data_IF_131338081297
#
_entry.id   IF_131338081297
#
_cell.length_a   1.000
_cell.length_b   1.000
_cell.length_c   1.000
_cell.angle_alpha   90.00
_cell.angle_beta   90.00
_cell.angle_gamma   90.00
#
_symmetry.space_group_name_H-M   'P 1'
#
loop_
_entity.id
_entity.type
_entity.pdbx_description
1 polymer ?
#
# COMPACT_ATOMS: atom_id res chain seq x y z
N UNK A 1 13.60 -8.56 -15.05
CA UNK A 1 13.38 -7.67 -16.14
C UNK A 1 14.60 -6.94 -16.59
N UNK A 2 16.21 -6.46 -16.26
CA UNK A 2 17.23 -5.61 -16.31
C UNK A 2 18.15 -6.42 -17.45
N UNK A 3 18.03 -8.19 -17.14
CA UNK A 3 18.43 -9.28 -17.75
C UNK A 3 17.80 -9.68 -19.12
N UNK A 4 16.67 -8.85 -18.79
CA UNK A 4 15.54 -9.37 -20.44
C UNK A 4 15.33 -7.99 -21.10
N UNK A 5 15.52 -6.84 -20.50
CA UNK A 5 15.74 -5.57 -21.45
C UNK A 5 17.03 -4.76 -20.99
N UNK A 6 18.05 -4.94 -21.26
CA UNK A 6 19.14 -4.37 -20.58
C UNK A 6 19.11 -2.99 -21.28
N UNK A 7 18.87 -2.91 -22.81
CA UNK A 7 18.68 -1.10 -23.08
C UNK A 7 17.58 0.11 -22.48
N UNK A 8 16.59 -0.88 -21.50
CA UNK A 8 15.50 0.18 -21.00
C UNK A 8 15.79 0.66 -19.67
N UNK A 9 15.93 2.02 -19.13
CA UNK A 9 16.68 1.94 -18.09
C UNK A 9 15.85 2.23 -16.92
N UNK A 10 16.55 1.83 -15.69
CA UNK A 10 15.53 1.02 -14.38
C UNK A 10 14.13 2.06 -13.90
N UNK A 11 14.53 3.23 -14.61
CA UNK A 11 13.07 4.31 -14.32
C UNK A 11 11.92 3.83 -14.86
N UNK A 12 12.09 3.68 -16.40
CA UNK A 12 11.05 2.95 -17.39
C UNK A 12 10.85 1.73 -16.71
N UNK A 13 12.01 1.09 -16.72
CA UNK A 13 11.68 -0.56 -16.06
C UNK A 13 10.72 -0.49 -15.22
N UNK A 14 10.72 0.36 -13.88
CA UNK A 14 9.86 0.68 -12.73
C UNK A 14 8.37 0.57 -13.17
N UNK A 15 8.45 2.12 -13.89
CA UNK A 15 7.20 2.73 -14.30
C UNK A 15 6.17 1.37 -15.12
N UNK A 16 6.88 0.68 -16.26
CA UNK A 16 6.15 -0.19 -16.81
C UNK A 16 5.83 -1.42 -15.68
N UNK A 17 6.42 -1.72 -15.02
CA UNK A 17 6.02 -2.94 -13.80
C UNK A 17 5.05 -2.04 -13.10
N UNK A 18 4.81 -1.06 -12.67
CA UNK A 18 3.52 -0.38 -11.96
C UNK A 18 2.69 -0.21 -13.21
N UNK A 19 2.56 0.31 -14.47
CA UNK A 19 1.92 0.03 -15.11
C UNK A 19 1.25 -1.22 -15.49
N UNK A 20 1.94 -2.11 -15.10
CA UNK A 20 1.71 -3.55 -15.64
C UNK A 20 0.55 -4.39 -14.56
N UNK A 21 0.93 -3.97 -13.37
CA UNK A 21 0.55 -4.49 -11.91
C UNK A 21 -0.78 -3.52 -11.87
N UNK A 22 -0.87 -1.95 -12.50
CA UNK A 22 -1.90 -1.49 -12.50
C UNK A 22 -3.17 -2.36 -13.25
N UNK A 23 -2.72 -2.76 -14.41
CA UNK A 23 -3.51 -2.85 -15.55
C UNK A 23 -4.37 -4.42 -14.84
N UNK A 24 -3.95 -5.02 -14.38
CA UNK A 24 -4.45 -6.50 -13.55
C UNK A 24 -5.76 -5.83 -12.22
N UNK A 25 -5.45 -4.86 -11.97
CA UNK A 25 -5.92 -4.17 -11.21
C UNK A 25 -8.08 -4.04 -11.75
N UNK A 26 -7.28 -3.77 -12.82
CA UNK A 26 -8.29 -2.97 -13.96
C UNK A 26 -9.26 -3.89 -14.65
N UNK A 27 -8.42 -4.72 -15.35
CA UNK A 27 -8.87 -5.27 -16.25
C UNK A 27 -8.38 -7.20 -16.33
N UNK A 28 -9.24 -8.01 -17.26
CA UNK A 28 -8.98 -8.97 -17.06
C UNK A 28 -7.54 -9.89 -18.06
N UNK A 29 -6.54 -10.42 -16.75
CA UNK A 29 -5.09 -10.84 -17.24
C UNK A 29 -4.55 -11.29 -18.72
N UNK A 30 -5.62 -11.63 -19.78
CA UNK A 30 -6.16 -12.01 -21.06
C UNK A 30 -5.42 -10.75 -21.60
N UNK A 31 -6.55 -9.36 -21.21
CA UNK A 31 -6.00 -8.18 -22.25
C UNK A 31 -5.04 -7.29 -21.48
N UNK A 32 -4.52 -7.85 -20.55
CA UNK A 32 -3.49 -7.04 -19.87
C UNK A 32 -2.53 -6.59 -20.32
N UNK A 33 -2.02 -5.34 -21.14
CA UNK A 33 -0.72 -4.91 -21.49
C UNK A 33 -0.51 -5.47 -22.67
N UNK A 34 -2.03 -6.16 -24.21
CA UNK A 34 -2.04 -6.37 -24.86
C UNK A 34 -1.94 -5.42 -26.48
N UNK A 35 -1.36 -4.04 -25.95
CA UNK A 35 -1.08 -2.72 -26.91
C UNK A 35 -0.54 -3.16 -28.03
N UNK A 36 0.44 -3.86 -27.81
CA UNK A 36 1.33 -3.84 -29.15
C UNK A 36 2.64 -5.24 -28.92
N UNK A 37 3.24 -5.48 -29.47
CA UNK A 37 4.14 -6.66 -29.26
C UNK A 37 5.31 -6.44 -28.18
N UNK A 38 5.77 -4.96 -27.66
CA UNK A 38 6.97 -4.32 -26.96
C UNK A 38 6.13 -4.90 -25.69
N UNK A 39 4.72 -4.33 -25.15
CA UNK A 39 3.68 -4.81 -24.12
C UNK A 39 3.58 -6.20 -23.73
N UNK A 40 3.89 -7.05 -24.66
CA UNK A 40 3.40 -8.27 -25.24
C UNK A 40 4.76 -9.00 -24.52
N UNK A 41 5.70 -8.44 -25.12
CA UNK A 41 7.17 -9.42 -24.78
C UNK A 41 7.46 -9.04 -23.24
N UNK A 42 7.40 -7.66 -22.24
CA UNK A 42 7.37 -7.32 -21.25
C UNK A 42 6.39 -8.11 -20.71
N UNK A 43 5.01 -7.99 -20.75
CA UNK A 43 3.70 -9.26 -20.04
C UNK A 43 4.54 -10.52 -20.01
N UNK A 44 4.85 -11.23 -21.06
CA UNK A 44 5.63 -12.85 -21.14
C UNK A 44 7.11 -12.84 -20.30
N UNK A 45 7.96 -11.58 -20.40
CA UNK A 45 9.13 -11.74 -19.44
C UNK A 45 8.96 -11.19 -17.91
N UNK A 46 7.61 -10.70 -17.14
CA UNK A 46 7.29 -10.21 -16.14
C UNK A 46 6.30 -11.59 -15.71
N UNK A 47 5.57 -12.31 -16.27
CA UNK A 47 4.66 -13.95 -15.87
C UNK A 47 6.19 -14.79 -15.25
N UNK A 48 6.72 -14.94 -16.99
CA UNK A 48 7.62 -16.06 -16.46
C UNK A 48 8.77 -15.48 -15.52
N UNK A 49 9.35 -14.64 -14.87
CA UNK A 49 10.31 -14.60 -13.96
C UNK A 49 9.07 -14.91 -12.76
N UNK A 50 7.83 -14.10 -12.67
CA UNK A 50 6.85 -14.24 -11.42
C UNK A 50 6.65 -16.19 -11.46
N UNK A 51 6.51 -16.75 -12.69
CA UNK A 51 6.33 -18.37 -12.13
C UNK A 51 7.81 -18.58 -11.98
N UNK A 52 8.86 -18.91 -12.48
CA UNK A 52 10.20 -19.22 -12.07
C UNK A 52 10.12 -18.69 -10.77
N UNK A 53 10.19 -17.61 -9.96
CA UNK A 53 10.52 -17.87 -8.59
C UNK A 53 10.07 -17.90 -7.85
N UNK A 54 7.74 -18.64 -8.08
CA UNK A 54 7.21 -18.70 -7.37
C UNK A 54 6.94 -17.51 -6.65
N UNK A 55 6.74 -16.49 -7.02
CA UNK A 55 6.43 -15.12 -6.74
C UNK A 55 4.52 -14.95 -7.38
N UNK A 56 4.48 -14.16 -6.59
CA UNK A 56 2.89 -13.66 -7.51
C UNK A 56 3.33 -11.98 -6.72
N UNK A 57 2.54 -11.17 -7.54
CA UNK A 57 2.56 -9.47 -6.90
C UNK A 57 1.21 -9.17 -6.54
N UNK A 58 1.24 -8.37 -5.72
CA UNK A 58 -0.07 -8.35 -4.81
C UNK A 58 -1.49 -8.04 -5.83
N UNK A 59 -1.15 -7.54 -6.72
CA UNK A 59 -2.16 -6.76 -7.38
C UNK A 59 -2.91 -8.59 -8.37
N UNK A 60 -1.76 -9.31 -8.24
CA UNK A 60 -2.30 -10.60 -8.88
C UNK A 60 -2.69 -11.64 -7.94
N UNK A 61 -2.29 -11.78 -7.44
CA UNK A 61 -3.08 -12.74 -5.76
C UNK A 61 -4.76 -12.58 -5.75
N UNK A 62 -5.26 -11.15 -6.11
CA UNK A 62 -6.70 -11.24 -5.89
C UNK A 62 -7.56 -11.70 -7.84
N UNK A 63 -6.45 -11.76 -8.82
CA UNK A 63 -6.74 -11.94 -9.90
C UNK A 63 -7.09 -13.20 -9.93
N UNK A 64 -5.66 -13.79 -9.50
CA UNK A 64 -5.63 -15.71 -9.37
C UNK A 64 -7.26 -16.53 -8.45
N UNK A 65 -7.27 -15.32 -7.13
CA UNK A 65 -8.69 -15.34 -6.31
C UNK A 65 -9.57 -15.66 -7.12
N UNK A 66 -10.06 -14.55 -7.81
CA UNK A 66 -11.10 -13.98 -8.97
C UNK A 66 -11.04 -15.64 -9.91
N UNK A 67 -10.35 -15.75 -10.40
CA UNK A 67 -9.86 -16.62 -11.27
C UNK A 67 -10.44 -18.30 -10.88
N UNK A 68 -9.51 -18.67 -10.49
CA UNK A 68 -9.81 -19.67 -9.31
C UNK A 68 -11.35 -19.87 -8.33
N UNK A 69 -11.71 -18.87 -8.53
CA UNK A 69 -12.99 -18.73 -7.48
C UNK A 69 -14.12 -19.08 -8.92
N UNK A 70 -13.64 -18.77 -9.88
CA UNK A 70 -14.87 -18.94 -10.85
C UNK A 70 -15.02 -20.44 -11.73
N UNK A 71 -13.83 -20.70 -11.90
CA UNK A 71 -13.41 -22.69 -11.89
C UNK A 71 -14.16 -23.51 -11.34
N UNK A 72 -13.73 -23.31 -9.85
CA UNK A 72 -14.11 -24.02 -8.72
C UNK A 72 -15.64 -23.65 -7.86
N UNK A 73 -16.48 -24.58 -7.91
CA UNK A 73 -17.83 -24.17 -7.00
C UNK A 73 -17.37 -23.86 -5.42
N UNK A 74 -18.00 -22.87 -5.33
CA UNK A 74 -18.11 -22.00 -3.69
C UNK A 74 -17.60 -23.13 -2.88
N UNK A 75 -18.28 -24.32 -2.50
CA UNK A 75 -17.95 -25.28 -1.73
C UNK A 75 -16.41 -25.75 -1.45
N UNK A 76 -15.58 -25.75 -2.40
CA UNK A 76 -14.39 -25.79 -2.32
C UNK A 76 -13.38 -25.13 -2.54
N UNK A 77 -13.83 -23.57 -2.18
CA UNK A 77 -12.81 -22.14 -2.35
C UNK A 77 -12.81 -21.86 -0.86
N UNK A 78 -13.96 -22.06 -0.24
CA UNK A 78 -14.28 -21.76 1.36
C UNK A 78 -15.37 -22.29 1.69
N UNK A 79 -15.01 -22.39 3.13
CA UNK A 79 -16.60 -23.33 3.96
C UNK A 79 -17.00 -21.81 3.78
N UNK A 80 -18.34 -22.68 3.45
CA UNK A 80 -19.97 -21.29 3.62
C UNK A 80 -19.65 -20.45 4.83
N UNK A 81 -19.30 -19.39 4.14
CA UNK A 81 -19.44 -17.74 4.76
C UNK A 81 -21.14 -17.53 4.80
N UNK A 82 -21.58 -17.55 5.93
CA UNK A 82 -23.16 -17.00 6.08
C UNK A 82 -23.55 -15.58 5.79
N UNK A 83 -22.38 -14.53 6.67
CA UNK A 83 -22.66 -13.27 6.75
C UNK A 83 -21.36 -12.71 6.24
N UNK A 84 -21.23 -12.04 4.73
CA UNK A 84 -20.33 -10.68 4.53
C UNK A 84 -20.31 -9.34 4.89
N UNK A 85 -19.38 -9.10 5.38
CA UNK A 85 -19.50 -7.53 5.93
C UNK A 85 -18.06 -6.89 5.23
N UNK A 86 -18.14 -5.91 4.01
CA UNK A 86 -17.24 -5.06 3.84
C UNK A 86 -16.94 -3.62 4.06
N UNK A 87 -16.33 -3.09 4.56
CA UNK A 87 -16.19 -1.82 5.27
C UNK A 87 -15.32 -1.04 4.12
N UNK A 88 -15.66 0.27 3.90
CA UNK A 88 -14.61 0.96 3.14
C UNK A 88 -14.33 0.48 1.40
N UNK A 89 -15.11 -0.11 1.08
CA UNK A 89 -16.05 -0.59 -0.13
C UNK A 89 -15.63 0.17 -1.52
N UNK A 90 -15.54 2.05 -1.54
CA UNK A 90 -15.58 2.97 -2.43
C UNK A 90 -13.76 2.48 -2.93
N UNK A 91 -13.18 1.92 -1.86
CA UNK A 91 -11.25 1.88 -1.96
C UNK A 91 -10.73 1.04 -2.69
N UNK A 92 -12.09 0.02 -2.85
CA UNK A 92 -11.85 -1.57 -3.56
C UNK A 92 -12.03 -1.43 -5.26
N UNK A 93 -10.63 -1.55 -5.98
CA UNK A 93 -10.93 -2.00 -7.72
C UNK A 93 -12.07 -3.00 -8.09
N UNK A 94 -11.58 -2.87 -9.30
CA UNK A 94 -12.88 -4.02 -9.63
C UNK A 94 -13.14 -5.26 -9.60
N UNK A 95 -11.65 -5.67 -9.58
CA UNK A 95 -11.60 -7.29 -9.45
C UNK A 95 -11.49 -7.54 -7.60
N UNK A 96 -11.66 -6.96 -6.68
CA UNK A 96 -11.82 -6.64 -5.58
C UNK A 96 -13.22 -6.84 -5.10
N UNK A 97 -13.23 -5.85 -5.85
CA UNK A 97 -15.58 -6.06 -5.75
C UNK A 97 -15.59 -7.36 -6.48
N UNK A 98 -15.38 -7.55 -7.45
CA UNK A 98 -16.01 -8.92 -8.51
C UNK A 98 -15.92 -10.27 -6.99
N UNK A 99 -14.26 -10.38 -6.61
CA UNK A 99 -14.34 -11.27 -5.73
C UNK A 99 -15.13 -11.30 -4.93
N UNK A 100 -15.34 -10.40 -3.83
CA UNK A 100 -16.26 -10.27 -2.92
C UNK A 100 -17.79 -10.81 -3.30
N UNK A 101 -18.32 -10.55 -4.87
CA UNK A 101 -19.46 -10.88 -5.07
C UNK A 101 -19.41 -12.65 -5.27
N UNK A 102 -18.34 -12.51 -5.67
CA UNK A 102 -18.33 -14.42 -6.09
C UNK A 102 -18.42 -14.69 -4.37
N UNK A 103 -17.87 -14.73 -3.94
CA UNK A 103 -17.67 -15.04 -2.61
C UNK A 103 -18.93 -15.07 -1.77
N UNK A 104 -19.64 -14.03 -2.17
CA UNK A 104 -21.21 -13.73 -1.13
C UNK A 104 -22.15 -14.32 -2.42
N UNK A 105 -21.89 -15.25 -3.04
CA UNK A 105 -23.12 -15.98 -4.50
C UNK A 105 -24.05 -17.05 -3.04
N UNK A 106 -23.35 -17.37 -2.31
CA UNK A 106 -23.95 -18.70 -1.46
C UNK A 106 -23.98 -17.57 0.11
N UNK A 107 -23.95 -16.88 0.11
CA UNK A 107 -24.28 -16.32 1.65
C UNK A 107 -25.69 -15.71 2.10
N UNK A 108 -25.82 -15.36 3.00
CA UNK A 108 -27.27 -15.06 3.54
C UNK A 108 -27.09 -13.37 3.44
N UNK A 109 -26.22 -13.24 3.54
CA UNK A 109 -25.73 -11.79 3.68
C UNK A 109 -24.53 -11.01 2.67
N UNK A 110 -24.80 -10.28 2.16
CA UNK A 110 -23.67 -9.26 2.00
C UNK A 110 -24.18 -7.85 2.58
N UNK A 111 -23.13 -7.03 3.37
CA UNK A 111 -23.53 -5.61 3.74
C UNK A 111 -22.22 -5.06 3.08
N UNK A 112 -22.11 -4.34 2.67
CA UNK A 112 -20.85 -3.11 2.40
C UNK A 112 -21.34 -1.72 2.37
N UNK A 113 -20.40 -1.12 3.24
CA UNK A 113 -20.16 0.33 3.73
C UNK A 113 -19.25 0.86 2.86
N UNK A 114 -19.38 2.49 3.15
CA UNK A 114 -18.46 3.35 2.15
C UNK A 114 -19.25 4.47 1.87
N UNK A 115 -17.96 5.47 1.81
CA UNK A 115 -18.75 6.98 0.51
C UNK A 115 -17.80 7.14 -0.26
N UNK A 116 -18.05 7.20 -1.51
CA UNK A 116 -17.52 7.42 -2.64
C UNK A 116 -16.87 8.50 -2.61
N UNK A 117 -17.47 10.25 -1.78
CA UNK A 117 -16.56 10.97 -1.57
C UNK A 117 -15.09 10.87 -1.19
N UNK A 118 -14.80 9.95 0.34
CA UNK A 118 -13.66 9.84 0.76
C UNK A 118 -12.65 8.72 0.19
N UNK A 119 -13.16 8.21 -1.48
CA UNK A 119 -11.78 7.51 -2.17
C UNK A 119 -10.87 8.32 -2.23
N UNK A 120 -9.45 8.09 -1.68
CA UNK A 120 -8.19 8.70 -2.12
C UNK A 120 -7.17 7.70 -2.72
N UNK A 121 -8.15 6.53 -2.92
CA UNK A 121 -6.90 5.42 -3.39
C UNK A 121 -6.85 5.75 -4.99
N UNK A 122 -7.22 6.91 -5.94
CA UNK A 122 -7.70 6.47 -7.14
C UNK A 122 -6.10 6.17 -7.83
N UNK A 123 -5.22 6.26 -7.44
CA UNK A 123 -3.85 5.80 -7.65
C UNK A 123 -3.44 4.61 -7.60
N UNK A 124 -4.27 3.56 -6.52
CA UNK A 124 -4.33 2.06 -6.76
C UNK A 124 -5.24 2.19 -7.66
N UNK A 125 -6.13 2.29 -8.74
CA UNK A 125 -7.11 1.84 -9.49
C UNK A 125 -8.62 1.83 -8.33
N UNK A 126 -8.83 2.27 -7.66
CA UNK A 126 -9.68 1.99 -6.77
C UNK A 126 -11.29 2.73 -7.33
N UNK A 127 -12.01 1.68 -7.77
CA UNK A 127 -13.24 1.92 -8.31
C UNK A 127 -14.50 2.59 -7.37
N UNK A 128 -14.70 4.55 -7.05
CA UNK A 128 -15.51 4.62 -5.88
C UNK A 128 -16.90 4.47 -6.21
N UNK A 129 -17.10 4.74 -7.68
CA UNK A 129 -18.56 4.76 -8.23
C UNK A 129 -18.85 2.75 -7.66
N UNK A 130 -18.33 1.89 -7.89
CA UNK A 130 -19.02 0.86 -7.90
C UNK A 130 -19.72 0.39 -6.16
N UNK A 131 -19.83 1.17 -5.61
CA UNK A 131 -20.47 1.24 -4.16
C UNK A 131 -21.95 2.04 -5.25
N UNK A 132 -21.76 3.22 -5.70
CA UNK A 132 -23.18 3.46 -6.43
C UNK A 132 -23.67 2.29 -7.26
N UNK A 133 -22.82 1.83 -8.05
CA UNK A 133 -23.43 0.60 -9.01
C UNK A 133 -23.93 -0.72 -8.44
N UNK A 134 -23.17 -1.45 -6.84
CA UNK A 134 -24.10 -1.84 -6.09
C UNK A 134 -25.13 -1.43 -5.50
N UNK A 135 -25.50 -0.11 -5.13
CA UNK A 135 -26.52 0.27 -4.55
C UNK A 135 -27.48 0.27 -5.09
N UNK A 136 -27.56 0.62 -6.88
CA UNK A 136 -28.33 0.58 -8.10
C UNK A 136 -29.42 -0.91 -8.44
N UNK A 137 -28.55 -1.83 -7.67
CA UNK A 137 -29.09 -3.36 -7.99
C UNK A 137 -30.45 -3.53 -7.31
N UNK A 138 -31.17 -4.24 -8.05
CA UNK A 138 -32.55 -4.33 -7.81
C UNK A 138 -32.69 -5.28 -6.68
N UNK A 139 -31.74 -5.53 -6.32
CA UNK A 139 -31.57 -7.10 -4.83
C UNK A 139 -31.15 -6.73 -3.62
N UNK A 140 -30.59 -5.17 -4.01
CA UNK A 140 -30.14 -4.46 -2.51
C UNK A 140 -31.19 -3.50 -2.06
N UNK A 141 -30.67 -3.43 -0.77
CA UNK A 141 -31.69 -2.40 -0.07
C UNK A 141 -30.31 -1.45 0.13
N UNK A 142 -30.96 -0.13 -0.08
CA UNK A 142 -30.29 0.70 0.46
C UNK A 142 -30.72 1.89 1.44
N UNK A 143 -29.09 1.79 2.52
CA UNK A 143 -29.28 2.69 3.65
C UNK A 143 -28.58 3.76 3.61
N UNK A 144 -29.17 5.20 4.06
CA UNK A 144 -28.01 6.27 3.96
C UNK A 144 -27.80 6.91 5.65
N UNK A 145 -26.85 7.46 6.26
CA UNK A 145 -26.44 7.52 6.95
C UNK A 145 -25.60 9.04 6.80
N UNK A 146 -26.58 10.76 6.82
CA UNK A 146 -25.93 11.25 6.33
C UNK A 146 -25.84 11.97 7.93
N UNK A 147 -26.16 11.88 8.92
CA UNK A 147 -25.27 12.12 9.96
C UNK A 147 -23.75 11.84 10.89
N UNK A 148 -22.93 13.08 11.05
CA UNK A 148 -22.21 12.81 11.47
C UNK A 148 -21.65 12.65 13.13
N UNK A 149 -21.66 11.60 13.76
CA UNK A 149 -21.35 11.94 15.04
C UNK A 149 -20.07 11.87 15.42
N UNK A 150 -19.08 11.94 14.79
CA UNK A 150 -17.60 12.55 14.61
C UNK A 150 -17.17 13.88 15.19
N UNK A 151 -17.78 14.70 13.87
CA UNK A 151 -17.30 16.22 14.24
C UNK A 151 -18.22 17.30 14.34
N UNK A 152 -17.39 18.62 15.00
CA UNK A 152 -18.41 19.45 15.10
C UNK A 152 -18.64 20.20 13.94
N UNK A 153 -19.96 21.03 14.24
CA UNK A 153 -20.96 21.80 13.43
C UNK A 153 -19.70 22.51 12.36
N UNK A 154 -19.11 23.29 12.82
CA UNK A 154 -18.04 23.91 11.78
C UNK A 154 -17.34 23.38 10.53
N UNK A 155 -16.66 22.02 11.66
CA UNK A 155 -15.93 21.55 10.56
C UNK A 155 -16.88 20.58 9.60
N UNK A 156 -18.27 20.31 9.32
CA UNK A 156 -18.94 19.64 9.00
C UNK A 156 -19.29 20.66 8.08
N UNK A 157 -19.10 22.07 8.11
CA UNK A 157 -19.93 23.09 7.44
C UNK A 157 -18.36 22.92 6.12
N UNK A 158 -17.12 23.46 6.87
CA UNK A 158 -16.20 23.28 6.00
C UNK A 158 -15.91 21.98 4.87
N UNK A 159 -15.86 21.24 5.20
CA UNK A 159 -15.75 19.83 4.71
C UNK A 159 -17.02 20.25 3.07
N UNK A 160 -18.22 20.06 3.79
CA UNK A 160 -19.46 20.37 2.63
C UNK A 160 -19.45 21.58 1.64
N UNK A 161 -18.38 22.75 2.17
CA UNK A 161 -17.89 23.54 1.46
C UNK A 161 -17.14 23.29 0.24
N UNK A 162 -16.57 21.80 0.83
CA UNK A 162 -15.16 21.71 0.21
C UNK A 162 -15.66 20.82 -1.09
N UNK A 163 -16.66 20.00 -0.66
CA UNK A 163 -17.33 18.82 -1.27
C UNK A 163 -18.26 19.16 -2.54
N UNK A 164 -18.75 20.57 -2.43
CA UNK A 164 -19.79 22.22 -3.16
C UNK A 164 -19.07 22.49 -3.91
N UNK A 165 -17.40 23.01 -3.93
CA UNK A 165 -16.73 23.44 -4.01
C UNK A 165 -16.00 22.30 -5.77
N UNK A 166 -15.72 21.11 -5.42
CA UNK A 166 -15.39 19.74 -6.35
C UNK A 166 -16.75 19.56 -7.10
N UNK A 167 -17.68 19.88 -6.29
CA UNK A 167 -19.31 19.22 -7.48
C UNK A 167 -20.11 19.73 -7.09
N UNK A 168 -20.70 21.07 -7.59
CA UNK A 168 -21.48 21.72 -7.28
C UNK A 168 -23.17 21.09 -7.15
N UNK A 169 -23.24 20.17 -8.01
CA UNK A 169 -24.53 19.04 -8.24
C UNK A 169 -24.56 18.22 -7.24
N UNK A 170 -23.42 17.98 -5.55
CA UNK A 170 -23.33 17.11 -4.80
C UNK A 170 -24.92 17.27 -4.26
N UNK A 171 -25.30 15.93 -3.92
CA UNK A 171 -26.54 15.90 -3.10
C UNK A 171 -26.25 15.09 -1.31
N UNK A 172 -25.18 13.94 -1.42
CA UNK A 172 -24.84 13.51 -0.44
C UNK A 172 -24.25 14.39 0.78
N UNK A 173 -24.52 15.72 1.20
CA UNK A 173 -24.20 16.48 1.86
C UNK A 173 -24.06 15.94 3.60
N UNK A 174 -23.00 16.40 4.36
CA UNK A 174 -22.70 15.53 5.98
C UNK A 174 -23.89 16.71 6.60
N UNK A 175 -24.63 15.93 7.18
CA UNK A 175 -25.40 16.36 8.62
C UNK A 175 -24.80 16.67 9.72
N UNK A 176 -24.93 17.22 10.81
CA UNK A 176 -24.39 17.56 12.15
C UNK A 176 -25.49 16.63 13.20
N UNK A 177 -25.33 16.15 14.24
CA UNK A 177 -26.04 15.68 14.76
C UNK A 177 -26.68 16.96 15.69
N UNK A 178 -28.20 17.14 16.29
CA UNK A 178 -28.63 18.34 16.62
C UNK A 178 -28.05 18.48 18.17
N UNK A 179 -27.47 17.95 18.68
CA UNK A 179 -26.60 17.80 19.98
C UNK A 179 -25.00 18.27 20.02
N UNK A 180 -24.55 18.51 18.46
CA UNK A 180 -23.19 18.17 18.15
C UNK A 180 -22.97 19.83 18.73
N UNK A 181 -21.44 19.87 19.04
CA UNK A 181 -20.94 21.21 19.74
C UNK A 181 -20.65 22.32 18.32
N UNK A 182 -20.48 23.15 18.71
CA UNK A 182 -20.06 23.98 17.27
C UNK A 182 -18.85 24.16 17.20
N UNK A 183 -18.27 23.30 17.85
CA UNK A 183 -16.28 23.35 17.31
C UNK A 183 -15.72 25.19 17.13
N UNK A 184 -14.54 24.69 16.87
CA UNK A 184 -13.36 25.97 16.25
C UNK A 184 -12.13 25.50 15.04
N UNK A 185 -12.47 26.11 14.36
CA UNK A 185 -11.80 26.29 13.59
C UNK A 185 -10.85 27.65 13.20
N UNK A 186 -9.15 27.59 12.59
CA UNK A 186 -8.41 28.58 12.37
C UNK A 186 -7.70 28.25 11.13
N UNK A 187 -7.71 29.36 10.19
CA UNK A 187 -6.38 29.11 8.74
C UNK A 187 -6.26 30.38 9.24
N UNK A 188 -4.39 29.65 8.83
CA UNK A 188 -3.32 30.83 9.29
C UNK A 188 -2.73 30.43 7.88
N UNK A 189 -1.68 31.24 6.96
CA UNK A 189 -1.57 31.18 6.15
C UNK A 189 0.10 31.66 6.45
N UNK A 190 1.34 31.06 6.16
CA UNK A 190 2.66 31.75 6.47
C UNK A 190 3.41 31.96 5.53
N UNK A 191 4.26 32.94 5.49
CA UNK A 191 5.22 33.43 4.34
C UNK A 191 6.48 32.13 4.09
N UNK A 192 6.91 31.37 5.04
CA UNK A 192 7.98 29.87 5.38
C UNK A 192 7.48 29.09 6.42
N UNK A 193 8.03 28.14 6.11
CA UNK A 193 7.81 26.84 6.72
C UNK A 193 8.26 27.01 8.49
N UNK A 194 8.71 27.19 8.52
CA UNK A 194 9.33 27.64 9.72
C UNK A 194 8.86 28.04 10.51
N UNK A 195 8.21 28.96 10.36
CA UNK A 195 6.47 30.30 10.99
C UNK A 195 5.43 29.01 11.09
N UNK A 196 5.33 28.62 10.53
CA UNK A 196 4.28 27.36 10.33
C UNK A 196 4.34 26.75 11.12
N UNK A 197 5.96 26.10 11.76
CA UNK A 197 6.24 24.88 12.65
C UNK A 197 6.13 25.35 13.78
N UNK A 198 6.84 26.88 14.30
CA UNK A 198 6.28 27.28 15.14
C UNK A 198 4.99 27.38 16.12
N UNK A 199 3.74 27.83 14.56
CA UNK A 199 2.45 28.24 14.98
C UNK A 199 1.80 26.83 15.87
N UNK A 200 2.00 25.77 14.21
CA UNK A 200 1.93 24.53 14.69
C UNK A 200 2.32 23.96 16.75
N UNK A 201 3.46 24.18 16.68
CA UNK A 201 3.99 23.98 17.92
C UNK A 201 3.04 24.45 19.43
N UNK A 202 3.59 25.32 18.89
CA UNK A 202 2.50 26.83 19.96
C UNK A 202 1.36 26.34 20.21
N UNK A 203 0.73 25.84 19.11
CA UNK A 203 -0.76 25.39 19.55
C UNK A 203 -1.26 24.59 20.38
N UNK A 204 -0.24 22.97 19.56
CA UNK A 204 0.44 22.20 20.38
C UNK A 204 0.78 22.31 21.95
N UNK A 205 1.64 23.24 22.27
CA UNK A 205 1.81 23.55 23.45
C UNK A 205 0.60 24.10 24.57
N UNK A 206 -0.05 25.35 23.44
CA UNK A 206 -1.49 25.98 24.13
C UNK A 206 -2.46 24.82 24.76
N UNK A 207 -2.32 23.63 23.60
CA UNK A 207 -3.64 22.63 24.21
C UNK A 207 -3.26 21.88 25.37
N UNK A 208 -2.06 21.61 25.30
CA UNK A 208 -1.10 20.67 26.56
C UNK A 208 -1.26 21.41 27.55
N UNK A 209 -1.12 22.91 27.95
CA UNK A 209 -1.27 23.24 28.99
C UNK A 209 -2.73 23.55 29.25
N UNK A 210 -3.63 22.99 28.73
CA UNK A 210 -5.14 23.04 28.87
C UNK A 210 -5.99 22.04 29.14
N UNK A 211 -4.84 21.15 29.73
CA UNK A 211 -4.72 19.54 30.16
C UNK A 211 -5.23 18.46 29.09
N UNK A 212 -5.36 18.97 27.66
CA UNK A 212 -5.49 18.02 26.40
C UNK A 212 -4.27 16.67 26.49
N UNK A 213 -5.23 15.45 26.35
CA UNK A 213 -3.93 14.43 26.34
C UNK A 213 -3.34 14.49 24.90
N UNK A 214 -1.72 14.23 25.05
CA UNK A 214 -1.22 14.25 23.51
C UNK A 214 -1.93 13.38 22.77
N UNK A 215 -2.49 11.78 23.40
CA UNK A 215 -3.13 11.61 21.89
C UNK A 215 -4.43 11.65 21.72
N UNK A 216 -4.82 12.93 22.01
CA UNK A 216 -6.36 13.72 21.24
C UNK A 216 -5.71 14.59 20.50
N UNK A 217 -4.40 14.71 20.34
CA UNK A 217 -3.95 15.66 19.19
C UNK A 217 -3.20 14.70 18.06
N UNK A 218 -3.74 14.67 16.56
CA UNK A 218 -3.51 15.01 15.49
C UNK A 218 -3.01 15.84 14.34
N UNK A 219 -1.46 15.31 14.06
CA UNK A 219 -0.79 16.37 13.27
C UNK A 219 -1.39 15.82 11.63
N UNK A 220 -2.18 16.26 10.75
CA UNK A 220 -2.18 15.71 9.45
C UNK A 220 -1.03 16.51 8.70
N UNK A 221 -0.41 16.00 7.65
CA UNK A 221 0.71 16.21 6.62
C UNK A 221 0.15 15.65 5.25
N UNK A 222 0.34 16.51 4.11
CA UNK A 222 0.41 16.36 2.77
C UNK A 222 1.35 15.30 2.32
N UNK A 223 2.83 15.67 2.90
CA UNK A 223 3.54 14.76 2.25
C UNK A 223 4.63 14.30 3.93
N UNK A 224 5.40 12.70 3.64
CA UNK A 224 5.86 12.28 4.38
C UNK A 224 7.23 13.14 5.16
N UNK A 225 7.84 13.85 4.12
CA UNK A 225 9.28 14.61 4.25
C UNK A 225 8.83 15.40 5.58
N UNK A 226 7.45 16.43 5.46
CA UNK A 226 7.65 17.55 5.73
C UNK A 226 7.04 16.96 7.12
N UNK A 227 6.40 15.84 7.56
CA UNK A 227 5.99 15.38 9.08
C UNK A 227 7.05 14.77 9.60
N UNK A 228 8.60 14.59 8.80
CA UNK A 228 10.05 13.81 9.54
C UNK A 228 10.54 15.50 10.05
N UNK A 229 9.98 16.34 9.22
CA UNK A 229 10.92 17.51 9.51
C UNK A 229 9.93 18.37 10.63
N UNK A 230 9.21 18.46 10.52
CA UNK A 230 8.13 18.76 12.02
C UNK A 230 9.07 18.27 13.00
N UNK A 231 8.31 16.73 13.19
CA UNK A 231 8.91 16.13 14.46
C UNK A 231 10.41 16.07 14.70
N UNK A 232 11.63 16.07 14.00
CA UNK A 232 12.82 16.65 14.36
C UNK A 232 12.92 17.89 14.81
N UNK A 233 11.84 19.29 14.26
CA UNK A 233 12.16 20.35 14.42
C UNK A 233 11.28 20.61 15.84
N UNK A 234 9.95 19.68 16.57
CA UNK A 234 9.27 19.81 17.61
C UNK A 234 9.94 19.40 18.59
N UNK A 235 10.79 18.32 18.67
CA UNK A 235 11.41 17.83 19.53
C UNK A 235 12.85 18.46 19.64
N UNK A 236 13.22 19.13 18.80
CA UNK A 236 14.45 19.96 19.10
C UNK A 236 14.19 21.27 20.32
N UNK A 237 12.80 21.95 19.54
CA UNK A 237 12.31 23.48 20.43
C UNK A 237 11.65 22.99 21.60
N UNK A 238 10.99 21.46 22.17
CA UNK A 238 10.03 21.42 23.36
C UNK A 238 10.83 21.77 24.45
N UNK A 239 12.28 21.19 24.44
CA UNK A 239 12.75 21.51 25.78
C UNK A 239 12.81 22.94 26.32
N UNK A 240 12.51 23.91 25.90
CA UNK A 240 12.35 25.32 26.76
C UNK A 240 10.98 25.44 26.87
N UNK A 241 10.27 24.69 26.57
CA UNK A 241 8.49 25.19 27.19
C UNK A 241 7.73 24.40 27.91
N UNK A 242 8.20 22.43 27.79
CA UNK A 242 7.21 21.84 28.15
C UNK A 242 8.46 20.78 29.21
N UNK A 243 7.83 20.67 30.29
CA UNK A 243 8.19 19.20 30.75
C UNK A 243 8.41 18.35 30.10
N UNK A 244 9.77 17.62 29.65
CA UNK A 244 10.04 17.19 28.46
C UNK A 244 9.33 15.57 28.51
N UNK A 245 7.83 15.32 28.64
CA UNK A 245 7.10 14.35 28.89
C UNK A 245 6.52 13.55 27.68
N UNK A 246 6.47 14.80 26.70
CA UNK A 246 5.84 14.18 25.08
C UNK A 246 6.68 14.25 24.18
N UNK A 247 6.40 13.35 23.64
CA UNK A 247 7.74 13.26 22.50
C UNK A 247 7.18 13.08 20.89
N UNK A 248 7.18 13.71 20.12
CA UNK A 248 6.41 14.27 19.09
C UNK A 248 7.30 12.71 17.91
N UNK A 249 5.90 11.70 17.21
CA UNK A 249 6.49 10.84 16.66
C UNK A 249 5.97 11.14 15.01
N UNK A 250 6.41 10.38 13.92
CA UNK A 250 5.77 10.18 12.89
C UNK A 250 5.51 8.80 12.98
N UNK A 251 4.04 8.49 12.83
CA UNK A 251 3.65 7.42 12.86
C UNK A 251 4.31 6.51 11.75
N UNK A 252 4.91 5.55 11.49
CA UNK A 252 5.22 4.93 10.31
C UNK A 252 5.17 3.38 10.67
N UNK A 253 4.74 2.83 9.53
CA UNK A 253 5.52 1.03 9.42
C UNK A 253 6.92 1.45 9.01
N UNK A 254 8.01 1.24 10.72
CA UNK A 254 9.16 0.86 10.50
C UNK A 254 9.29 -0.28 9.42
N UNK A 255 9.91 -0.27 8.73
CA UNK A 255 10.48 -1.40 7.36
C UNK A 255 11.38 -2.35 8.54
N UNK A 256 11.48 -3.45 8.29
CA UNK A 256 12.26 -4.63 8.56
C UNK A 256 13.98 -3.56 8.24
N UNK A 257 14.62 -3.15 9.35
CA UNK A 257 16.18 -2.77 9.00
C UNK A 257 16.85 -4.09 7.94
N UNK A 258 17.98 -3.66 7.80
CA UNK A 258 18.80 -5.01 6.87
C UNK A 258 18.65 -6.43 7.84
N UNK A 259 19.34 -5.78 8.48
CA UNK A 259 19.85 -6.95 10.11
C UNK A 259 18.54 -7.96 10.12
N UNK A 260 17.41 -7.60 9.88
CA UNK A 260 15.99 -7.82 10.35
C UNK A 260 15.57 -8.24 8.86
N UNK A 261 15.97 -7.69 8.23
CA UNK A 261 15.43 -8.34 6.53
C UNK A 261 16.28 -9.54 6.11
N UNK A 262 17.33 -9.51 6.66
CA UNK A 262 18.83 -10.55 6.36
C UNK A 262 18.07 -11.70 7.03
N UNK A 263 17.32 -11.77 8.38
CA UNK A 263 17.30 -12.77 9.23
C UNK A 263 15.94 -13.29 8.92
N UNK A 264 15.10 -12.42 8.40
CA UNK A 264 13.57 -13.50 7.54
C UNK A 264 13.74 -13.87 6.35
N UNK A 265 15.04 -13.71 5.84
CA UNK A 265 15.40 -14.02 4.49
C UNK A 265 16.16 -15.63 5.12
N UNK A 266 17.39 -15.52 5.90
CA UNK A 266 17.31 -16.64 5.87
C UNK A 266 16.74 -17.98 6.69
N UNK A 267 15.71 -17.02 7.65
CA UNK A 267 14.53 -18.25 8.34
C UNK A 267 13.90 -18.40 7.09
N UNK A 268 13.12 -18.12 6.45
CA UNK A 268 12.70 -18.30 4.99
C UNK A 268 13.71 -19.70 4.07
N UNK A 269 14.73 -19.69 4.57
CA UNK A 269 15.48 -20.49 3.41
C UNK A 269 15.68 -21.86 4.22
N UNK A 270 15.69 -21.71 5.72
CA UNK A 270 15.38 -22.56 6.31
C UNK A 270 14.70 -23.26 6.82
N UNK A 271 12.88 -23.07 6.00
CA UNK A 271 11.70 -23.23 6.11
C UNK A 271 11.72 -24.21 4.46
N UNK A 272 12.19 -23.07 3.80
CA UNK A 272 12.82 -23.76 1.83
C UNK A 272 13.60 -23.51 1.32
N UNK A 273 14.54 -24.14 1.63
CA UNK A 273 16.08 -24.01 1.00
C UNK A 273 16.00 -24.25 -0.83
N UNK A 274 15.22 -24.92 -0.94
CA UNK A 274 14.97 -25.04 -2.80
C UNK A 274 14.03 -23.64 -3.08
N UNK A 275 13.80 -22.43 -2.49
CA UNK A 275 13.15 -21.27 -2.57
C UNK A 275 14.03 -20.31 -2.86
N UNK A 276 13.54 -20.06 -4.58
CA UNK A 276 14.51 -19.40 -6.29
C UNK A 276 14.51 -17.87 -5.37
N UNK A 277 13.62 -17.83 -5.00
CA UNK A 277 13.26 -16.45 -4.40
C UNK A 277 14.37 -16.16 -3.33
N UNK A 278 14.28 -16.07 -2.70
CA UNK A 278 14.85 -16.23 -1.36
C UNK A 278 16.50 -16.77 -1.44
N UNK A 279 16.70 -17.30 -2.27
CA UNK A 279 18.27 -17.85 -2.58
C UNK A 279 18.77 -17.12 -3.48
N UNK A 280 18.21 -16.45 -4.65
CA UNK A 280 18.52 -14.86 -5.43
C UNK A 280 18.61 -13.82 -4.24
N UNK A 281 18.18 -13.99 -3.29
CA UNK A 281 17.88 -12.19 -2.29
C UNK A 281 19.17 -12.38 -1.78
N UNK A 282 19.35 -14.07 -1.17
CA UNK A 282 21.24 -13.71 -0.13
C UNK A 282 21.74 -13.98 -1.30
N UNK A 283 22.04 -14.29 -2.38
CA UNK A 283 22.82 -13.62 -3.55
C UNK A 283 23.41 -12.75 -3.34
N UNK A 284 22.28 -11.76 -3.08
CA UNK A 284 22.41 -10.46 -3.52
C UNK A 284 22.51 -9.57 -1.93
N UNK A 285 22.68 -10.34 -1.23
CA UNK A 285 23.14 -9.86 0.20
C UNK A 285 24.72 -8.88 0.26
N UNK A 286 24.00 -7.95 0.79
CA UNK A 286 25.57 -6.81 0.83
C UNK A 286 25.85 -5.84 -0.70
N UNK A 287 25.49 -6.34 -1.56
CA UNK A 287 25.65 -6.02 -3.11
C UNK A 287 24.59 -4.79 -3.12
N UNK A 288 25.02 -3.30 -4.08
CA UNK A 288 24.39 -2.61 -4.92
C UNK A 288 23.86 -2.62 -6.21
N UNK A 289 24.61 -3.72 -6.36
CA UNK A 289 24.18 -4.13 -8.19
C UNK A 289 23.42 -5.48 -8.01
N UNK A 290 22.97 -6.21 -7.04
CA UNK A 290 22.24 -7.54 -6.78
C UNK A 290 22.95 -8.18 -7.69
N UNK A 291 23.85 -8.50 -7.63
CA UNK A 291 24.78 -9.51 -8.25
C UNK A 291 24.48 -10.02 -9.68
N UNK A 292 24.16 -8.90 -10.19
CA UNK A 292 23.00 -8.95 -12.22
C UNK A 292 24.36 -9.79 -12.87
N UNK A 293 25.56 -9.48 -12.73
CA UNK A 293 26.68 -10.18 -13.77
C UNK A 293 26.93 -12.07 -13.17
N UNK A 294 26.67 -12.12 -11.98
CA UNK A 294 27.22 -13.24 -11.54
C UNK A 294 25.58 -14.22 -11.56
N UNK A 295 24.80 -14.14 -11.52
CA UNK A 295 23.55 -14.60 -11.89
C UNK A 295 23.28 -14.72 -13.36
N UNK A 296 23.81 -13.83 -14.37
CA UNK A 296 23.98 -14.20 -15.44
C UNK A 296 24.82 -14.97 -16.11
N UNK A 297 25.88 -15.26 -15.62
CA UNK A 297 26.95 -16.23 -15.89
C UNK A 297 26.33 -17.29 -15.48
N UNK A 298 25.88 -17.76 -14.41
CA UNK A 298 25.37 -18.93 -13.92
C UNK A 298 24.06 -19.56 -14.61
N UNK A 299 23.52 -18.40 -14.83
CA UNK A 299 22.39 -18.70 -16.19
C UNK A 299 22.60 -19.09 -17.26
N UNK A 300 23.92 -18.47 -18.18
CA UNK A 300 24.25 -19.19 -19.25
C UNK A 300 24.94 -20.39 -18.99
N UNK A 301 25.41 -20.97 -17.84
CA UNK A 301 26.28 -21.89 -17.26
C UNK A 301 25.18 -23.05 -16.95
N UNK A 302 24.22 -22.86 -16.43
CA UNK A 302 23.14 -24.07 -15.95
C UNK A 302 21.64 -23.39 -16.24
N UNK A 303 21.43 -22.89 -17.00
CA UNK A 303 20.12 -22.55 -17.48
C UNK A 303 18.84 -21.77 -16.49
N UNK A 304 18.19 -22.38 -16.14
CA UNK A 304 16.91 -21.61 -14.74
C UNK A 304 17.47 -21.53 -13.98
N UNK A 305 17.25 -20.73 -12.91
CA UNK A 305 18.13 -21.08 -11.38
C UNK A 305 17.50 -22.07 -10.62
N UNK A 306 16.21 -23.11 -10.77
CA UNK A 306 16.30 -24.04 -10.59
C UNK A 306 17.17 -25.27 -10.74
N UNK A 307 17.92 -24.91 -11.57
CA UNK A 307 18.97 -25.68 -12.49
C UNK A 307 20.36 -25.23 -11.68
N UNK A 308 20.19 -24.02 -11.37
CA UNK A 308 21.89 -23.37 -10.56
C UNK A 308 21.79 -24.53 -9.42
N UNK A 309 20.37 -23.55 -8.44
CA UNK A 309 20.20 -24.66 -7.69
C UNK A 309 20.44 -26.14 -7.12
N UNK A 310 19.88 -26.37 -7.98
CA UNK A 310 20.17 -28.33 -8.49
C UNK A 310 21.89 -28.80 -8.69
N UNK A 311 22.61 -28.28 -9.42
CA UNK A 311 23.65 -28.20 -10.32
C UNK A 311 25.40 -27.51 -9.67
N UNK A 312 25.07 -26.29 -9.34
CA UNK A 312 26.28 -25.20 -8.63
C UNK A 312 26.83 -25.72 -7.85
N UNK A 313 28.30 -25.67 -7.84
CA UNK A 313 29.18 -26.01 -7.40
C UNK A 313 29.90 -24.67 -6.10
N UNK A 314 30.52 -24.72 -4.99
CA UNK A 314 30.97 -23.82 -3.94
C UNK A 314 31.83 -23.10 -4.94
N UNK A 315 32.52 -23.31 -5.67
CA UNK A 315 33.58 -22.92 -6.68
C UNK A 315 32.75 -21.99 -7.76
N UNK A 316 31.22 -21.94 -7.98
CA UNK A 316 30.34 -20.59 -8.54
C UNK A 316 29.95 -19.71 -8.20
N UNK A 317 30.37 -19.67 -7.31
CA UNK A 317 30.13 -18.69 -5.80
C UNK A 317 31.49 -17.85 -5.26
N UNK A 318 32.60 -17.33 -5.85
CA UNK A 318 33.72 -16.98 -5.32
C UNK A 318 33.04 -15.94 -4.13
N UNK A 319 32.82 -15.96 -3.11
CA UNK A 319 32.30 -14.62 -2.53
C UNK A 319 34.17 -14.23 -2.26
N UNK A 320 33.81 -12.60 -2.59
CA UNK A 320 35.20 -11.66 -2.10
C UNK A 320 35.23 -11.89 -0.98
N UNK A 321 36.31 -11.86 -0.26
CA UNK A 321 36.67 -12.33 1.19
C UNK A 321 35.63 -11.19 2.13
N UNK A 322 34.39 -11.69 3.43
CA UNK A 322 33.87 -10.57 4.14
C UNK A 322 35.04 -9.81 4.67
N UNK A 323 35.03 -8.98 4.50
CA UNK A 323 35.60 -7.91 5.31
C UNK A 323 36.17 -8.23 6.82
N UNK A 324 37.36 -8.48 7.36
CA UNK A 324 37.49 -9.06 8.46
C UNK A 324 37.06 -8.25 9.27
N UNK A 325 36.29 -8.71 10.26
CA UNK A 325 35.54 -7.42 11.03
C UNK A 325 36.92 -6.98 11.75
N UNK A 326 36.87 -5.21 12.02
CA UNK A 326 37.96 -4.86 12.65
C UNK A 326 38.59 -5.51 14.07
N UNK A 327 39.81 -6.09 14.03
CA UNK A 327 39.99 -7.26 15.61
C UNK A 327 40.34 -5.68 16.11
N UNK A 328 39.12 -5.67 17.18
CA UNK A 328 38.73 -5.49 18.73
C UNK A 328 40.97 -5.24 19.25
N UNK A 329 41.02 -4.13 19.37
CA UNK A 329 42.20 -3.57 19.98
C UNK A 329 41.37 -2.54 21.02
#
# INVERSE_FOLDING_TARGET
MKLIFPLIDKRKLKKKLNEFSAGWATKPHETVFERNQEDQKFKNAVVNWLSEYEAAMMEEIIYFAVDLAKKLPSSQLIDKVEYILVDEYQDFNKLEQEFINILAKDSKLLLVVGDPNQSIYSFKFAYPSGILDFANRNDVEKYSLPFSGRSPKKVINVANQLLLQNNPSQTNLIKSLPNKEEGKRKFKSFENQQEEFYFVLSSIIQCLKKDIEPKNIIILVPRKKLGMEFVKFANEKKEGSMNGDVDFAFIQKVGFSDIEKEKILLFSLLINSESPLHIRSYLGLGDNDHFYREILKLKQKYGGIQEIIKRANPEDFPKEAVPQLPNNQ
#
